data_IF_085615271162
#
_entry.id   IF_085615271162
#
_cell.length_a   1.000
_cell.length_b   1.000
_cell.length_c   1.000
_cell.angle_alpha   90.00
_cell.angle_beta   90.00
_cell.angle_gamma   90.00
#
_symmetry.space_group_name_H-M   'P 1'
#
loop_
_entity.id
_entity.type
_entity.pdbx_description
1 polymer ?
#
# COMPACT_ATOMS: atom_id res chain seq x y z
N UNK A 1 23.38 31.99 16.73
CA UNK A 1 23.99 31.54 15.11
C UNK A 1 24.18 30.42 14.30
N UNK A 2 25.09 29.48 14.81
CA UNK A 2 25.25 28.22 14.29
C UNK A 2 24.10 27.21 14.69
N UNK A 3 23.43 27.22 15.52
CA UNK A 3 22.08 26.54 15.90
C UNK A 3 21.14 27.28 14.79
N UNK A 4 20.76 28.56 14.66
CA UNK A 4 19.76 28.82 14.54
C UNK A 4 20.03 28.39 12.64
N UNK A 5 21.19 28.38 12.36
CA UNK A 5 21.61 28.04 10.95
C UNK A 5 20.31 26.44 10.61
N UNK A 6 21.37 25.55 11.35
CA UNK A 6 20.84 24.43 11.10
C UNK A 6 19.89 23.63 11.23
N UNK A 7 19.05 24.42 12.48
CA UNK A 7 17.65 24.76 12.63
C UNK A 7 16.62 24.52 11.89
N UNK A 8 17.05 25.53 11.15
CA UNK A 8 16.19 27.00 10.10
C UNK A 8 15.69 25.68 8.35
N UNK A 9 17.04 25.19 8.31
CA UNK A 9 17.77 24.17 7.18
C UNK A 9 16.90 23.12 7.40
N UNK A 10 16.89 22.40 8.72
CA UNK A 10 15.63 21.16 8.93
C UNK A 10 14.66 21.38 8.43
N UNK A 11 14.02 22.32 9.06
CA UNK A 11 12.75 22.82 9.14
C UNK A 11 11.92 22.88 7.41
N UNK A 12 12.94 23.40 6.74
CA UNK A 12 12.65 23.75 5.17
C UNK A 12 12.81 22.88 4.58
N UNK A 13 13.53 21.66 4.91
CA UNK A 13 13.03 20.33 4.14
C UNK A 13 11.95 19.41 4.44
N UNK A 14 11.71 19.16 5.86
CA UNK A 14 10.53 18.77 6.46
C UNK A 14 9.11 18.81 5.15
N UNK A 15 8.51 20.17 4.67
CA UNK A 15 7.57 19.93 4.19
C UNK A 15 7.47 19.40 3.25
N UNK A 16 8.91 19.27 1.84
CA UNK A 16 9.05 18.47 1.16
C UNK A 16 9.01 17.15 1.16
N UNK A 17 10.18 16.88 2.46
CA UNK A 17 9.59 15.21 2.48
C UNK A 17 8.41 14.95 3.08
N UNK A 18 7.56 15.28 3.60
CA UNK A 18 6.48 14.93 4.57
C UNK A 18 5.66 14.71 3.20
N UNK A 19 5.25 15.26 2.01
CA UNK A 19 4.83 15.37 1.07
C UNK A 19 5.19 13.95 0.36
N UNK A 20 6.62 13.75 -0.20
CA UNK A 20 7.24 12.69 -0.50
C UNK A 20 6.74 11.38 0.29
N UNK A 21 6.53 11.56 1.55
CA UNK A 21 6.42 10.15 2.04
C UNK A 21 4.75 9.58 2.16
N UNK A 22 4.08 10.52 1.93
CA UNK A 22 2.75 10.84 1.97
C UNK A 22 2.06 10.03 0.56
N UNK A 23 2.77 11.13 -0.25
CA UNK A 23 2.62 10.05 -1.95
C UNK A 23 3.17 8.84 -2.01
N UNK A 24 4.31 8.72 -1.05
CA UNK A 24 5.20 7.19 -1.20
C UNK A 24 3.81 6.34 -0.38
N UNK A 25 3.35 6.26 0.29
CA UNK A 25 2.40 5.85 1.29
C UNK A 25 1.02 5.56 0.51
N UNK A 26 0.62 6.42 -0.16
CA UNK A 26 -0.27 6.88 -0.68
C UNK A 26 -0.23 5.62 -2.20
N UNK A 27 0.54 5.40 -2.82
CA UNK A 27 1.27 4.34 -4.23
C UNK A 27 1.40 3.16 -3.36
N UNK A 28 2.11 3.04 -2.47
CA UNK A 28 2.07 2.13 -1.57
C UNK A 28 1.14 1.44 -1.35
N UNK A 29 -0.11 1.70 -0.73
CA UNK A 29 -1.68 1.58 -0.23
C UNK A 29 -2.34 1.04 -1.13
N UNK A 30 -2.40 2.17 -2.58
CA UNK A 30 -3.18 1.08 -3.80
C UNK A 30 -2.58 0.39 -4.16
N UNK A 31 -0.89 -0.45 -4.63
CA UNK A 31 -0.28 -1.13 -4.92
C UNK A 31 -0.72 -2.57 -3.88
N UNK A 32 -1.34 -1.83 -2.20
CA UNK A 32 -1.03 -3.27 -1.67
C UNK A 32 -2.61 -4.11 -1.51
N UNK A 33 -3.49 -3.00 -1.67
CA UNK A 33 -4.87 -2.90 -1.86
C UNK A 33 -5.27 -4.18 -3.20
N UNK A 34 -4.64 -3.46 -3.95
CA UNK A 34 -4.99 -4.25 -5.73
C UNK A 34 -4.25 -5.79 -5.60
N UNK A 35 -3.53 -6.61 -4.59
CA UNK A 35 -3.23 -7.51 -4.41
C UNK A 35 -3.86 -8.63 -3.23
N UNK A 36 -4.30 -7.47 -2.54
CA UNK A 36 -4.60 -8.20 -1.13
C UNK A 36 -6.75 -8.36 -2.28
N UNK A 37 -7.30 -7.62 -3.09
CA UNK A 37 -8.82 -7.92 -3.38
C UNK A 37 -8.77 -9.61 -4.22
N UNK A 38 -7.72 -9.65 -5.30
CA UNK A 38 -7.34 -10.70 -5.93
C UNK A 38 -7.19 -11.55 -5.39
N UNK A 39 -6.41 -12.03 -3.97
CA UNK A 39 -6.20 -12.82 -3.48
C UNK A 39 -7.50 -13.39 -2.52
N UNK A 40 -7.99 -12.56 -1.88
CA UNK A 40 -9.47 -12.61 -1.40
C UNK A 40 -10.49 -13.54 -2.13
N UNK A 41 -10.42 -12.45 -3.25
CA UNK A 41 -11.63 -12.93 -4.55
C UNK A 41 -11.16 -14.32 -5.17
N UNK A 42 -10.13 -15.03 -5.01
CA UNK A 42 -9.81 -16.51 -5.41
C UNK A 42 -9.67 -17.33 -4.03
N UNK A 43 -9.78 -16.89 -2.84
CA UNK A 43 -9.82 -17.56 -1.89
C UNK A 43 -11.10 -17.84 -1.70
N UNK A 44 -12.55 -16.79 -1.86
CA UNK A 44 -13.82 -16.98 -1.87
C UNK A 44 -14.08 -18.20 -2.88
N UNK A 45 -14.02 -17.75 -4.31
CA UNK A 45 -14.56 -18.18 -5.58
C UNK A 45 -13.72 -20.04 -5.27
N UNK A 46 -12.75 -20.35 -4.42
CA UNK A 46 -11.86 -21.71 -4.41
C UNK A 46 -13.50 -22.33 -3.43
N UNK A 47 -13.47 -21.87 -2.26
CA UNK A 47 -14.53 -22.44 -1.30
C UNK A 47 -15.81 -22.20 -1.99
N UNK A 48 -16.34 -21.40 -2.75
CA UNK A 48 -17.63 -21.32 -3.37
C UNK A 48 -17.96 -22.93 -4.12
N UNK A 49 -16.71 -22.68 -4.79
CA UNK A 49 -16.56 -24.38 -5.82
C UNK A 49 -16.52 -25.63 -4.96
N UNK A 50 -16.01 -25.29 -3.78
CA UNK A 50 -15.79 -26.42 -2.80
C UNK A 50 -16.91 -27.01 -2.31
N UNK A 51 -17.86 -25.76 -1.37
CA UNK A 51 -18.98 -26.21 -1.78
C UNK A 51 -20.35 -26.82 -2.58
N UNK A 52 -19.78 -26.36 -3.47
CA UNK A 52 -20.57 -26.76 -4.72
C UNK A 52 -20.24 -27.70 -5.65
N UNK A 53 -19.07 -28.76 -5.21
CA UNK A 53 -18.45 -30.07 -5.66
C UNK A 53 -17.92 -29.44 -6.69
N UNK A 54 -17.73 -28.41 -7.45
CA UNK A 54 -16.67 -27.97 -8.78
C UNK A 54 -15.78 -28.14 -8.26
N UNK A 55 -15.08 -28.90 -9.70
CA UNK A 55 -13.59 -29.06 -9.85
C UNK A 55 -12.84 -27.44 -9.30
N UNK A 56 -11.41 -27.61 -9.22
CA UNK A 56 -10.15 -26.48 -9.01
C UNK A 56 -10.60 -25.58 -10.38
N UNK A 57 -10.77 -24.49 -10.00
CA UNK A 57 -10.31 -24.17 -11.79
C UNK A 57 -9.11 -24.02 -11.81
N UNK A 58 -8.84 -24.60 -12.99
CA UNK A 58 -7.35 -25.12 -13.78
C UNK A 58 -7.50 -23.60 -14.59
N UNK A 59 -5.97 -22.56 -13.59
CA UNK A 59 -5.99 -21.18 -14.58
C UNK A 59 -5.25 -21.07 -15.60
#
# INVERSE_FOLDING_TARGET
>A
MIQDFWGNAIFSVIPTILMGLIFWFIMRSILRADRTERETLKKYEAEERARRGLPAKKD
#
